data_IF_084108024603
#
_entry.id   IF_084108024603
#
_cell.length_a   1.000
_cell.length_b   1.000
_cell.length_c   1.000
_cell.angle_alpha   90.00
_cell.angle_beta   90.00
_cell.angle_gamma   90.00
#
_symmetry.space_group_name_H-M   'P 1'
#
loop_
_entity.id
_entity.type
_entity.pdbx_description
1 polymer ?
#
# COMPACT_ATOMS: atom_id res chain seq x y z
N UNK A 1 -1.85 15.45 -17.52
CA UNK A 1 -2.55 17.44 -17.05
C UNK A 1 -4.26 16.93 -16.93
N UNK A 2 -4.55 17.45 -16.07
CA UNK A 2 -5.55 17.26 -15.22
C UNK A 2 -6.59 17.50 -16.39
N UNK A 3 -7.83 17.08 -16.21
CA UNK A 3 -9.26 17.44 -17.18
C UNK A 3 -9.98 18.85 -16.16
N UNK A 4 -10.74 19.80 -16.91
CA UNK A 4 -11.59 20.98 -16.17
C UNK A 4 -12.37 20.70 -14.84
N UNK A 5 -12.81 19.53 -14.47
CA UNK A 5 -13.54 18.97 -13.42
C UNK A 5 -12.49 18.99 -12.31
N UNK A 6 -11.42 17.85 -12.75
CA UNK A 6 -10.17 18.25 -11.58
C UNK A 6 -9.58 19.43 -11.37
N UNK A 7 -9.72 20.49 -12.14
CA UNK A 7 -8.88 21.16 -11.98
C UNK A 7 -9.66 22.65 -10.65
N UNK A 8 -11.09 22.26 -11.13
CA UNK A 8 -12.36 22.75 -10.59
C UNK A 8 -12.07 22.62 -9.04
N UNK A 9 -12.10 21.25 -8.65
CA UNK A 9 -11.95 20.77 -7.28
C UNK A 9 -10.69 20.93 -6.62
N UNK A 10 -9.52 21.33 -7.41
CA UNK A 10 -8.16 21.22 -6.91
C UNK A 10 -8.22 23.10 -6.94
N UNK A 11 -9.08 23.99 -7.62
CA UNK A 11 -8.93 25.78 -7.16
C UNK A 11 -10.30 26.04 -6.09
N UNK A 12 -10.97 24.80 -5.79
CA UNK A 12 -11.71 24.90 -4.63
C UNK A 12 -10.97 24.94 -3.16
N UNK A 13 -9.72 24.12 -3.10
CA UNK A 13 -9.16 23.73 -2.23
C UNK A 13 -7.52 24.25 -2.44
N UNK A 14 -7.67 25.31 -3.02
CA UNK A 14 -5.96 25.66 -3.37
C UNK A 14 -5.12 26.79 -2.12
N UNK A 15 -6.03 27.31 -1.56
CA UNK A 15 -4.92 27.62 -0.33
C UNK A 15 -4.38 26.40 0.48
N UNK A 16 -3.21 26.22 0.03
CA UNK A 16 -2.56 25.26 0.91
C UNK A 16 -1.16 25.43 1.48
N UNK A 17 -1.30 25.53 2.59
CA UNK A 17 -0.02 25.83 3.63
C UNK A 17 0.36 25.28 4.57
N UNK A 18 1.53 25.01 5.79
CA UNK A 18 1.79 24.00 6.20
C UNK A 18 1.39 23.58 7.74
N UNK A 19 -0.27 23.91 7.78
CA UNK A 19 -0.95 23.48 8.58
C UNK A 19 -2.47 22.81 7.92
N UNK A 20 -2.61 23.10 7.07
CA UNK A 20 -3.58 22.30 6.67
C UNK A 20 -3.82 21.63 5.38
N UNK A 21 -2.14 21.63 4.73
CA UNK A 21 -1.65 20.53 3.76
C UNK A 21 -2.44 19.52 4.02
N UNK A 22 -2.77 18.46 4.62
CA UNK A 22 -2.88 17.19 5.06
C UNK A 22 -4.36 17.66 4.76
N UNK A 23 -5.29 17.85 5.40
CA UNK A 23 -6.47 18.16 5.36
C UNK A 23 -7.01 18.67 4.10
N UNK A 24 -6.21 19.67 3.20
CA UNK A 24 -7.12 20.01 1.73
C UNK A 24 -6.45 18.68 0.67
N UNK A 25 -5.24 18.39 1.16
CA UNK A 25 -4.92 17.26 -0.07
C UNK A 25 -6.23 15.97 0.19
N UNK A 26 -6.66 15.75 1.42
CA UNK A 26 -7.43 14.61 1.30
C UNK A 26 -9.01 15.26 0.68
N UNK A 27 -9.05 16.24 1.00
CA UNK A 27 -10.50 16.74 0.55
C UNK A 27 -11.09 17.13 -0.53
N UNK A 28 -9.45 17.21 -1.41
CA UNK A 28 -9.38 16.85 -2.99
C UNK A 28 -9.56 15.91 -3.46
N UNK A 29 -8.64 14.58 -2.96
CA UNK A 29 -9.26 13.30 -2.91
C UNK A 29 -10.85 13.20 -2.62
N UNK A 30 -11.12 12.99 -1.86
CA UNK A 30 -12.51 13.06 -1.23
C UNK A 30 -13.52 13.54 -2.82
N UNK A 31 -13.00 14.70 -2.92
CA UNK A 31 -13.80 15.10 -4.01
C UNK A 31 -13.67 14.62 -5.34
N UNK A 32 -12.54 13.76 -5.47
CA UNK A 32 -11.98 13.26 -6.66
C UNK A 32 -12.77 12.30 -7.58
N UNK A 33 -13.48 12.54 -8.45
CA UNK A 33 -14.35 11.70 -9.41
C UNK A 33 -13.34 10.72 -9.86
N UNK A 34 -13.84 9.72 -9.23
CA UNK A 34 -13.00 8.09 -9.84
C UNK A 34 -14.16 7.58 -11.16
N UNK A 35 -13.66 7.83 -12.64
CA UNK A 35 -14.80 7.18 -13.35
C UNK A 35 -14.63 5.09 -13.14
N UNK A 36 -14.84 4.31 -13.11
CA UNK A 36 -14.13 2.85 -13.32
C UNK A 36 -14.17 2.26 -14.84
N UNK A 37 -14.31 3.03 -15.50
CA UNK A 37 -14.07 2.98 -17.03
C UNK A 37 -12.86 3.25 -17.63
N UNK A 38 -12.16 4.04 -16.88
CA UNK A 38 -10.60 4.63 -17.07
C UNK A 38 -9.67 3.35 -16.18
N UNK A 39 -8.88 3.41 -16.72
CA UNK A 39 -7.32 2.73 -15.81
C UNK A 39 -6.46 3.96 -15.34
N UNK A 40 -6.54 4.24 -13.76
CA UNK A 40 -6.22 5.05 -13.22
C UNK A 40 -5.02 3.86 -12.02
N UNK A 41 -3.45 4.74 -12.40
CA UNK A 41 -2.95 4.01 -11.71
C UNK A 41 -2.74 4.07 -10.12
N UNK A 42 -3.90 4.97 -9.70
CA UNK A 42 -4.11 4.63 -8.42
C UNK A 42 -4.94 4.00 -7.80
N UNK A 43 -5.69 3.11 -9.13
CA UNK A 43 -6.61 2.39 -8.69
C UNK A 43 -6.61 0.76 -8.93
N UNK A 44 -6.23 0.13 -8.16
CA UNK A 44 -5.24 -0.95 -8.21
C UNK A 44 -6.52 -1.71 -8.76
N UNK A 45 -6.97 -2.45 -9.92
CA UNK A 45 -7.83 -3.62 -10.73
C UNK A 45 -9.01 -2.88 -10.74
N UNK A 46 -9.32 -1.70 -10.68
CA UNK A 46 -10.37 -0.75 -11.18
C UNK A 46 -11.14 -1.22 -9.45
N UNK A 47 -10.50 -1.03 -8.20
CA UNK A 47 -10.87 -1.72 -6.45
C UNK A 47 -10.12 -1.31 -6.13
N UNK A 48 -9.32 -1.48 -5.70
CA UNK A 48 -8.39 -1.30 -4.31
C UNK A 48 -7.49 0.04 -4.60
N UNK A 49 -7.72 1.25 -3.93
CA UNK A 49 -7.74 2.36 -3.77
C UNK A 49 -5.63 2.71 -2.93
N UNK A 50 -5.10 3.41 -3.64
CA UNK A 50 -3.96 3.88 -3.15
C UNK A 50 -3.66 5.16 -3.78
N UNK A 51 -4.40 5.73 -2.00
CA UNK A 51 -4.99 7.11 -1.31
C UNK A 51 -3.23 7.95 -1.81
N UNK A 52 -2.34 7.43 -2.11
CA UNK A 52 -0.72 8.19 -1.70
C UNK A 52 -0.22 8.41 -3.38
N UNK A 53 -1.00 7.88 -4.04
CA UNK A 53 -0.29 7.76 -5.56
C UNK A 53 -1.43 9.09 -5.98
N UNK A 54 -2.20 9.20 -5.59
CA UNK A 54 -3.11 10.04 -6.49
C UNK A 54 -2.81 11.81 -5.46
N UNK A 55 -2.36 11.48 -3.85
CA UNK A 55 -1.86 12.41 -3.58
C UNK A 55 -0.52 13.18 -4.09
N UNK A 56 0.36 12.31 -4.52
CA UNK A 56 1.22 12.62 -4.99
C UNK A 56 1.18 13.15 -6.37
N UNK A 57 0.35 13.27 -7.46
CA UNK A 57 0.00 13.47 -8.90
C UNK A 57 -0.48 14.76 -8.73
N UNK A 58 -1.52 15.01 -7.03
CA UNK A 58 -2.32 16.27 -6.79
C UNK A 58 -1.21 17.49 -6.48
N UNK A 59 0.07 17.11 -5.69
CA UNK A 59 1.41 17.67 -5.01
C UNK A 59 1.96 18.47 -6.21
N UNK A 60 2.67 17.33 -7.42
CA UNK A 60 3.16 17.56 -8.47
C UNK A 60 2.70 18.85 -9.20
N UNK A 61 1.27 18.69 -9.43
CA UNK A 61 0.42 19.76 -9.92
C UNK A 61 0.80 21.45 -9.08
N UNK A 62 0.42 21.64 -8.13
CA UNK A 62 0.47 22.62 -6.76
C UNK A 62 2.23 23.45 -7.46
N UNK A 63 2.88 22.66 -7.49
CA UNK A 63 4.59 22.81 -7.26
C UNK A 63 4.57 24.24 -6.28
N UNK A 64 4.95 23.15 -5.03
CA UNK A 64 4.93 24.09 -3.57
C UNK A 64 6.36 24.97 -3.77
N UNK A 65 6.70 25.19 -2.34
CA UNK A 65 7.94 25.57 -2.81
C UNK A 65 8.63 24.40 -1.54
N UNK A 66 10.18 24.76 -1.10
CA UNK A 66 10.75 23.58 -0.58
C UNK A 66 10.76 22.92 0.32
N UNK A 67 10.09 24.07 1.53
CA UNK A 67 9.78 24.00 2.89
C UNK A 67 9.08 23.06 3.04
N UNK A 68 8.05 23.36 1.98
CA UNK A 68 6.00 22.75 2.51
C UNK A 68 6.18 21.35 1.77
N UNK A 69 6.71 20.97 0.41
CA UNK A 69 7.38 19.52 -0.34
C UNK A 69 7.83 18.48 0.63
N UNK A 70 8.96 19.46 1.63
CA UNK A 70 9.44 18.40 2.21
C UNK A 70 8.66 17.87 3.68
N UNK A 71 7.17 18.62 3.74
CA UNK A 71 6.91 18.25 4.74
C UNK A 71 5.79 17.43 4.44
N UNK A 72 5.39 17.78 3.10
CA UNK A 72 4.57 16.42 1.92
C UNK A 72 4.88 15.36 1.74
N UNK A 73 6.21 14.97 1.66
CA UNK A 73 7.08 14.49 1.28
C UNK A 73 7.01 13.41 2.57
N UNK A 74 7.63 14.29 3.50
CA UNK A 74 7.47 13.03 5.11
C UNK A 74 6.16 13.05 5.67
N UNK A 75 5.39 12.88 5.08
CA UNK A 75 3.82 12.73 5.21
C UNK A 75 3.20 11.79 4.57
N UNK A 76 3.25 11.50 3.11
CA UNK A 76 2.80 10.51 2.71
C UNK A 76 4.28 9.35 2.46
N UNK A 77 4.90 9.56 3.02
CA UNK A 77 5.89 8.18 3.30
C UNK A 77 5.92 7.50 4.66
N UNK A 78 4.73 8.46 5.53
CA UNK A 78 4.68 7.97 6.64
C UNK A 78 3.73 6.73 6.81
N UNK A 79 3.80 5.38 7.17
CA UNK A 79 3.31 4.23 7.28
C UNK A 79 1.91 4.48 7.95
N UNK A 80 1.55 5.51 8.31
CA UNK A 80 0.44 5.32 9.22
C UNK A 80 -0.70 5.18 7.88
N UNK A 81 -1.69 4.09 8.83
CA UNK A 81 -2.62 3.55 7.50
C UNK A 81 -4.00 4.90 7.28
N UNK A 82 -4.29 5.92 8.78
CA UNK A 82 -5.39 6.82 7.77
C UNK A 82 -4.34 8.37 8.11
N UNK A 83 -3.16 8.31 7.22
CA UNK A 83 -2.96 9.39 6.87
C UNK A 83 -2.29 10.62 7.74
N UNK A 84 -1.55 9.79 9.24
CA UNK A 84 -2.16 10.42 10.87
C UNK A 84 -2.85 11.35 11.32
N UNK A 85 -4.31 10.71 10.84
CA UNK A 85 -5.76 10.85 11.53
C UNK A 85 -6.14 9.93 12.13
N UNK A 86 -7.14 9.99 12.74
CA UNK A 86 -7.76 8.99 13.18
C UNK A 86 -8.60 8.77 12.26
N UNK A 87 -9.19 7.56 12.14
CA UNK A 87 -9.68 6.78 11.30
C UNK A 87 -11.06 7.01 10.91
N UNK A 88 -12.01 8.04 11.81
CA UNK A 88 -13.31 8.50 11.71
C UNK A 88 -12.96 10.11 10.53
N UNK A 89 -12.39 10.54 11.29
CA UNK A 89 -11.24 12.02 10.20
C UNK A 89 -11.09 11.53 8.73
N UNK A 90 -10.25 10.52 8.75
CA UNK A 90 -9.78 10.58 7.16
C UNK A 90 -11.07 9.93 6.58
N UNK A 91 -11.81 9.10 7.25
CA UNK A 91 -13.17 8.23 6.57
C UNK A 91 -13.99 9.65 5.93
N UNK A 92 -14.45 10.60 6.86
CA UNK A 92 -14.62 11.97 6.65
C UNK A 92 -14.47 12.60 5.42
N UNK A 93 -12.69 12.90 5.53
CA UNK A 93 -12.60 13.58 4.45
C UNK A 93 -12.32 12.94 3.41
N UNK A 94 -12.20 11.33 2.69
CA UNK A 94 -11.94 10.72 1.74
C UNK A 94 -13.13 10.39 1.06
N UNK A 95 -14.19 10.61 1.99
CA UNK A 95 -15.50 9.88 1.70
C UNK A 95 -15.10 8.15 1.82
N UNK A 96 -16.98 7.52 1.97
CA UNK A 96 -17.08 6.26 2.13
C UNK A 96 -16.36 4.89 1.29
N UNK A 97 -17.05 5.27 0.37
CA UNK A 97 -16.40 4.62 -1.09
C UNK A 97 -14.84 4.90 -1.10
N UNK A 98 -14.43 5.64 -1.44
CA UNK A 98 -12.75 5.37 -1.37
C UNK A 98 -12.01 5.15 -0.17
N UNK A 99 -12.94 5.25 0.74
CA UNK A 99 -12.12 4.28 2.59
C UNK A 99 -12.26 2.79 2.23
N UNK A 100 -13.44 2.42 1.73
CA UNK A 100 -13.59 1.13 1.78
C UNK A 100 -12.63 0.51 0.36
N UNK A 101 -12.29 0.93 -0.42
CA UNK A 101 -11.52 1.17 -1.68
C UNK A 101 -9.64 1.24 -0.95
N UNK A 102 -9.44 1.86 0.07
CA UNK A 102 -8.11 2.44 0.81
C UNK A 102 -7.84 0.82 1.67
N UNK A 103 -9.17 0.37 2.07
CA UNK A 103 -8.70 -0.51 3.12
C UNK A 103 -8.50 -2.16 1.97
N UNK A 104 -8.99 -1.94 0.96
CA UNK A 104 -8.93 -3.30 -0.31
C UNK A 104 -7.46 -3.28 -0.43
N UNK A 105 -6.97 -1.96 -0.91
CA UNK A 105 -5.64 -1.55 -0.92
C UNK A 105 -4.41 -2.23 0.47
N UNK A 106 -5.19 -1.61 1.25
CA UNK A 106 -4.29 -1.77 2.32
C UNK A 106 -3.89 -3.24 2.77
N UNK A 107 -5.58 -4.14 2.79
CA UNK A 107 -5.36 -5.26 3.42
C UNK A 107 -4.92 -6.04 1.94
N UNK A 108 -5.40 -6.05 0.45
CA UNK A 108 -5.26 -7.26 -0.84
C UNK A 108 -3.64 -6.36 -1.18
N UNK A 109 -3.01 -5.74 -0.82
CA UNK A 109 -1.68 -5.32 -1.74
C UNK A 109 -0.76 -4.99 -0.29
N UNK A 110 -0.96 -4.35 0.64
CA UNK A 110 0.31 -4.08 2.23
C UNK A 110 0.15 -4.98 2.50
N UNK A 111 -0.65 -5.75 3.36
CA UNK A 111 -0.38 -6.81 4.07
C UNK A 111 -0.31 -8.72 3.18
N UNK A 112 -0.49 -8.28 2.04
CA UNK A 112 -0.56 -9.42 1.02
C UNK A 112 1.00 -9.44 1.14
N UNK A 113 1.67 -8.42 0.78
CA UNK A 113 3.34 -8.50 0.44
C UNK A 113 3.81 -8.44 2.02
N UNK A 114 3.49 -8.19 2.68
CA UNK A 114 3.83 -8.78 4.37
C UNK A 114 3.30 -9.84 4.73
N UNK A 115 2.79 -10.46 4.37
CA UNK A 115 2.37 -12.20 4.41
C UNK A 115 3.72 -12.87 3.59
N UNK A 116 3.99 -12.31 2.25
CA UNK A 116 4.81 -12.70 1.44
C UNK A 116 6.24 -12.58 2.05
N UNK A 117 6.63 -11.69 2.59
CA UNK A 117 8.08 -11.49 3.36
C UNK A 117 8.16 -12.14 5.01
N UNK A 118 7.20 -12.20 5.74
CA UNK A 118 7.07 -13.52 6.78
C UNK A 118 7.24 -14.63 6.17
N UNK A 119 6.42 -15.31 4.91
CA UNK A 119 6.64 -16.32 4.48
C UNK A 119 8.42 -16.85 4.59
N UNK A 120 9.18 -15.79 3.16
CA UNK A 120 10.13 -15.66 3.36
C UNK A 120 11.07 -16.00 4.12
N UNK A 121 11.27 -15.18 5.24
CA UNK A 121 11.99 -15.28 6.54
C UNK A 121 11.77 -16.09 6.90
N UNK A 122 10.61 -17.03 7.44
CA UNK A 122 10.42 -18.06 8.05
C UNK A 122 11.05 -19.28 7.17
N UNK A 123 11.21 -19.13 5.63
CA UNK A 123 11.98 -20.44 4.90
C UNK A 123 13.54 -19.81 5.19
N UNK A 124 13.80 -19.04 4.86
CA UNK A 124 15.26 -18.50 5.64
C UNK A 124 15.47 -18.83 6.86
N UNK A 125 14.76 -18.89 7.94
CA UNK A 125 15.36 -19.16 9.16
C UNK A 125 15.33 -20.80 9.19
N UNK A 126 14.49 -21.11 8.34
CA UNK A 126 14.62 -22.74 8.79
C UNK A 126 16.02 -23.20 7.59
N UNK A 127 16.02 -22.13 6.56
CA UNK A 127 17.52 -22.88 5.96
C UNK A 127 19.00 -22.76 6.64
N UNK A 128 18.92 -21.97 7.44
CA UNK A 128 19.83 -21.80 8.13
C UNK A 128 19.96 -22.68 9.77
N UNK A 129 18.79 -23.29 9.92
CA UNK A 129 18.87 -24.04 10.89
C UNK A 129 19.09 -25.49 10.28
N UNK A 130 19.19 -25.35 8.90
CA UNK A 130 19.02 -26.69 8.68
C UNK A 130 21.16 -26.76 7.80
N UNK A 131 21.89 -25.48 7.93
CA UNK A 131 23.08 -25.43 7.65
C UNK A 131 23.49 -25.43 6.26
N UNK A 132 22.83 -24.54 5.85
CA UNK A 132 22.32 -24.29 4.33
C UNK A 132 22.12 -25.75 3.46
N UNK A 133 21.69 -26.75 3.79
CA UNK A 133 21.91 -27.75 2.99
C UNK A 133 20.86 -27.49 2.09
N UNK A 134 19.62 -27.17 2.50
CA UNK A 134 18.38 -26.67 1.35
C UNK A 134 18.36 -25.05 1.47
N UNK A 135 18.18 -25.14 -0.13
CA UNK A 135 17.65 -23.51 -0.88
C UNK A 135 16.51 -23.35 -1.06
N UNK A 136 16.14 -22.55 -0.14
CA UNK A 136 14.36 -22.29 -0.64
C UNK A 136 14.38 -20.91 -1.78
N UNK A 137 13.69 -20.90 -2.53
CA UNK A 137 12.85 -20.03 -3.77
C UNK A 137 11.91 -19.81 -3.39
N UNK A 138 11.85 -17.92 -4.36
CA UNK A 138 10.37 -18.06 -4.34
C UNK A 138 9.24 -18.64 -4.85
N UNK A 139 9.56 -19.63 -5.30
CA UNK A 139 8.61 -20.51 -5.76
C UNK A 139 7.53 -20.95 -4.42
N UNK A 140 8.79 -21.60 -3.51
CA UNK A 140 8.05 -22.43 -2.15
C UNK A 140 7.53 -21.17 -1.05
N UNK A 141 7.48 -19.96 -1.24
CA UNK A 141 7.01 -18.59 -0.82
C UNK A 141 5.32 -18.88 -1.10
N UNK A 142 5.40 -18.46 -2.68
CA UNK A 142 4.40 -18.45 -2.81
C UNK A 142 3.23 -19.97 -3.49
N UNK A 143 3.78 -21.12 -3.32
CA UNK A 143 3.38 -22.73 -3.00
C UNK A 143 2.87 -22.54 -1.44
N UNK A 144 3.86 -22.06 -0.38
CA UNK A 144 2.80 -22.16 0.89
C UNK A 144 1.83 -21.28 0.82
N UNK A 145 1.59 -20.32 0.39
CA UNK A 145 0.74 -19.42 0.73
C UNK A 145 -0.73 -19.61 -0.41
N UNK A 146 -0.51 -20.10 -1.34
CA UNK A 146 -1.01 -19.84 -2.95
C UNK A 146 -1.65 -21.39 -3.13
N UNK A 147 -1.03 -22.42 -2.52
CA UNK A 147 -1.07 -23.19 -3.31
C UNK A 147 -0.62 -23.63 -4.97
N UNK A 148 -0.32 -22.63 -5.70
CA UNK A 148 0.43 -22.82 -6.88
C UNK A 148 1.69 -21.76 -6.81
N UNK A 149 2.73 -22.42 -7.33
CA UNK A 149 4.31 -21.60 -8.00
C UNK A 149 3.90 -20.29 -8.47
N UNK A 150 4.75 -19.46 -7.95
CA UNK A 150 5.62 -17.78 -8.64
C UNK A 150 5.60 -18.37 -9.98
N UNK A 151 6.10 -18.89 -10.62
CA UNK A 151 5.76 -18.90 -11.92
C UNK A 151 4.67 -19.10 -12.88
N UNK A 152 3.70 -20.23 -12.43
CA UNK A 152 2.50 -20.37 -12.65
C UNK A 152 1.78 -19.36 -12.72
N UNK A 153 1.54 -18.31 -11.27
CA UNK A 153 0.83 -17.30 -10.49
C UNK A 153 1.12 -16.05 -12.46
N UNK A 154 2.19 -15.68 -11.79
CA UNK A 154 2.50 -14.65 -12.83
C UNK A 154 2.12 -15.04 -14.46
N UNK A 155 2.42 -16.34 -14.89
CA UNK A 155 2.08 -16.33 -16.28
C UNK A 155 0.75 -16.33 -16.11
N UNK A 156 0.03 -17.16 -15.24
CA UNK A 156 -1.76 -16.89 -15.65
C UNK A 156 -2.67 -15.50 -15.85
N UNK A 157 -1.38 -14.26 -14.94
CA UNK A 157 -1.89 -13.03 -14.51
C UNK A 157 -1.59 -12.19 -16.38
N UNK A 158 -0.53 -12.47 -16.61
CA UNK A 158 0.16 -11.93 -17.85
C UNK A 158 -0.84 -12.40 -18.77
N UNK A 159 -1.03 -13.87 -18.84
CA UNK A 159 -2.10 -14.16 -19.79
C UNK A 159 -3.50 -13.65 -19.83
N UNK A 160 -4.18 -13.21 -18.36
CA UNK A 160 -5.37 -12.70 -18.22
C UNK A 160 -5.57 -11.43 -18.49
N UNK A 161 -4.35 -10.31 -18.54
CA UNK A 161 -3.66 -8.97 -18.17
C UNK A 161 -3.52 -8.76 -19.71
N UNK A 162 -2.83 -9.74 -20.60
CA UNK A 162 -1.92 -9.94 -21.77
C UNK A 162 -1.08 -9.05 -21.98
N UNK A 163 -0.20 -8.81 -20.91
CA UNK A 163 0.84 -8.32 -20.63
C UNK A 163 2.18 -9.09 -21.45
N UNK A 164 2.27 -8.27 -22.18
CA UNK A 164 3.56 -9.00 -23.70
C UNK A 164 5.35 -8.67 -22.73
N UNK A 165 5.49 -8.03 -22.31
CA UNK A 165 6.91 -7.87 -21.75
C UNK A 165 6.89 -8.34 -20.65
N UNK A 166 8.15 -9.19 -20.29
CA UNK A 166 8.54 -9.88 -18.80
C UNK A 166 9.08 -9.11 -17.87
N UNK A 167 9.05 -7.79 -18.33
CA UNK A 167 9.57 -6.21 -17.43
C UNK A 167 8.37 -5.57 -16.73
N UNK A 168 7.76 -6.39 -15.33
CA UNK A 168 7.13 -5.61 -14.33
C UNK A 168 7.20 -4.34 -14.00
N UNK A 169 6.49 -3.50 -13.91
CA UNK A 169 6.19 -1.87 -13.54
C UNK A 169 6.30 -2.29 -12.14
N UNK A 170 6.39 -1.56 -10.63
CA UNK A 170 5.84 -1.33 -9.43
C UNK A 170 4.38 -1.83 -9.38
N UNK A 171 3.90 -0.65 -10.22
CA UNK A 171 2.09 -1.15 -10.59
C UNK A 171 1.85 -2.36 -11.05
N UNK A 172 1.99 -2.74 -11.62
CA UNK A 172 1.95 -4.04 -12.45
C UNK A 172 2.19 -4.59 -11.25
N UNK A 173 3.36 -4.74 -10.14
CA UNK A 173 3.48 -5.89 -9.64
C UNK A 173 2.23 -5.37 -8.48
N UNK A 174 1.82 -4.50 -7.87
CA UNK A 174 0.67 -3.61 -7.14
C UNK A 174 -0.35 -5.09 -7.58
N UNK A 175 -1.12 -4.89 -9.03
CA UNK A 175 -1.74 -5.05 -9.55
C UNK A 175 -1.79 -6.74 -9.51
N UNK A 176 -0.68 -7.64 -9.46
CA UNK A 176 0.16 -9.19 -9.15
C UNK A 176 -0.42 -9.53 -7.95
N UNK A 177 0.18 -8.26 -7.16
CA UNK A 177 -0.18 -9.18 -5.41
C UNK A 177 -1.70 -9.07 -5.03
N UNK A 178 -2.31 -7.81 -5.68
CA UNK A 178 -3.99 -8.04 -5.24
C UNK A 178 -4.83 -8.98 -5.95
N UNK A 179 -4.14 -9.05 -7.15
CA UNK A 179 -4.87 -10.48 -7.66
C UNK A 179 -4.71 -11.82 -7.19
N UNK A 180 -3.29 -12.17 -6.53
CA UNK A 180 -3.21 -12.90 -5.31
C UNK A 180 -3.93 -12.86 -4.66
N UNK A 181 -3.74 -12.10 -3.76
CA UNK A 181 -4.87 -12.00 -2.30
C UNK A 181 -6.38 -12.43 -2.89
N UNK A 182 -7.02 -11.84 -3.93
CA UNK A 182 -8.05 -12.40 -4.48
C UNK A 182 -8.54 -13.68 -4.54
N UNK A 183 -7.27 -14.70 -5.26
CA UNK A 183 -7.33 -15.87 -5.45
C UNK A 183 -7.34 -16.72 -4.01
N UNK A 184 -6.31 -15.52 -3.07
CA UNK A 184 -6.63 -16.80 -1.62
C UNK A 184 -7.79 -16.15 -1.23
N UNK A 185 -8.43 -15.28 -1.14
CA UNK A 185 -9.61 -14.73 -0.53
C UNK A 185 -10.84 -15.84 -0.96
N UNK A 186 -10.57 -16.35 -2.61
CA UNK A 186 -11.59 -17.39 -2.87
C UNK A 186 -11.33 -18.93 -2.75
N UNK A 187 -10.12 -19.05 -2.45
CA UNK A 187 -9.37 -20.52 -2.69
C UNK A 187 -9.04 -20.88 -1.48
N UNK A 188 -9.00 -20.23 0.08
CA UNK A 188 -8.27 -20.76 0.84
C UNK A 188 -9.57 -20.79 2.13
N UNK A 189 -9.35 -21.78 2.98
CA UNK A 189 -10.35 -21.76 4.44
C UNK A 189 -10.38 -20.25 5.27
N UNK A 190 -11.81 -19.95 5.36
CA UNK A 190 -12.15 -19.19 6.67
C UNK A 190 -10.50 -18.87 7.67
N UNK A 191 -10.07 -20.36 8.14
CA UNK A 191 -9.15 -20.14 9.04
C UNK A 191 -7.84 -20.26 8.99
N UNK A 192 -7.35 -20.66 7.70
CA UNK A 192 -6.08 -19.90 6.94
C UNK A 192 -6.02 -18.53 6.66
N UNK A 193 -7.21 -18.08 6.13
CA UNK A 193 -7.21 -16.40 5.27
C UNK A 193 -6.85 -15.68 6.88
N UNK A 194 -7.57 -15.70 8.38
CA UNK A 194 -7.60 -14.98 9.16
C UNK A 194 -6.26 -15.75 9.77
N UNK A 195 -5.41 -16.53 9.33
CA UNK A 195 -4.55 -16.62 10.44
C UNK A 195 -3.28 -16.06 9.64
N UNK A 196 -3.14 -16.31 7.73
CA UNK A 196 -2.14 -15.46 7.26
C UNK A 196 -2.16 -13.87 6.99
N UNK A 197 -3.71 -13.11 7.55
CA UNK A 197 -3.74 -11.90 7.51
C UNK A 197 -3.16 -11.81 8.53
N UNK A 198 -2.99 -12.20 9.92
CA UNK A 198 -2.97 -11.66 11.48
C UNK A 198 -1.32 -11.87 11.16
N UNK A 199 -0.90 -13.00 10.58
CA UNK A 199 0.66 -12.83 10.27
C UNK A 199 1.15 -11.88 9.15
N UNK A 200 0.42 -11.43 8.18
CA UNK A 200 1.16 -9.60 7.75
C UNK A 200 0.62 -9.09 8.18
N UNK A 201 -0.10 -8.53 9.37
CA UNK A 201 -0.63 -7.84 10.07
C UNK A 201 0.80 -7.64 10.98
N UNK A 202 1.12 -8.35 11.60
CA UNK A 202 2.49 -8.64 13.06
C UNK A 202 3.49 -8.28 12.01
N UNK A 203 3.60 -8.94 11.04
CA UNK A 203 4.52 -8.70 10.16
C UNK A 203 5.03 -7.03 9.96
N UNK A 204 3.95 -6.75 9.64
CA UNK A 204 4.04 -5.10 9.28
C UNK A 204 4.39 -4.32 10.92
N UNK A 205 3.57 -4.70 11.82
CA UNK A 205 3.89 -4.04 13.37
C UNK A 205 4.87 -4.13 13.37
N UNK A 206 5.61 -5.32 13.62
CA UNK A 206 7.84 -5.86 13.93
C UNK A 206 8.41 -5.37 12.86
N UNK A 207 8.00 -5.27 11.94
CA UNK A 207 8.55 -4.05 10.76
C UNK A 207 8.70 -2.78 11.19
N UNK A 208 7.79 -2.46 11.74
CA UNK A 208 6.96 -0.78 11.77
C UNK A 208 7.54 -0.06 13.09
N UNK A 209 7.85 -1.34 14.40
CA UNK A 209 8.59 -1.12 15.56
C UNK A 209 10.02 -0.97 15.32
N UNK A 210 10.76 -1.61 14.95
CA UNK A 210 12.09 -1.89 14.41
C UNK A 210 12.47 -0.59 13.79
N UNK A 211 11.76 -0.03 12.62
CA UNK A 211 12.21 1.58 12.08
C UNK A 211 11.95 2.08 12.79
N UNK A 212 10.56 2.45 13.73
CA UNK A 212 10.79 3.32 15.03
C UNK A 212 12.10 3.26 16.01
N UNK A 213 12.44 2.23 16.28
CA UNK A 213 13.51 1.97 16.98
C UNK A 213 15.16 2.42 16.65
N UNK A 214 15.12 2.53 15.06
CA UNK A 214 16.42 2.82 14.40
C UNK A 214 16.29 4.14 14.42
N UNK A 215 15.33 4.89 13.93
CA UNK A 215 15.18 6.35 14.24
C UNK A 215 15.34 7.15 15.68
N UNK A 216 15.06 6.66 16.27
CA UNK A 216 15.36 7.01 18.08
C UNK A 216 16.05 6.61 18.47
N UNK A 217 17.07 5.19 18.01
CA UNK A 217 18.87 5.01 18.56
C UNK A 217 19.61 6.13 18.05
N UNK A 218 19.43 6.85 17.02
CA UNK A 218 20.34 7.88 16.67
C UNK A 218 19.86 9.43 16.67
N UNK A 219 19.29 9.69 17.55
CA UNK A 219 18.64 10.90 18.55
C UNK A 219 18.56 10.76 19.86
N UNK A 220 19.70 11.31 20.58
CA UNK A 220 19.86 11.54 21.75
C UNK A 220 18.74 12.33 22.94
N UNK A 221 17.44 13.16 21.52
CA UNK A 221 16.99 14.00 22.49
C UNK A 221 15.24 13.21 21.65
N UNK A 222 14.23 12.92 22.67
CA UNK A 222 12.67 12.87 22.61
C UNK A 222 12.09 11.59 21.85
N UNK A 223 11.36 10.94 22.41
CA UNK A 223 10.55 10.09 22.23
C UNK A 223 9.47 10.82 21.68
N UNK A 224 9.27 10.68 20.26
CA UNK A 224 7.77 11.09 19.71
C UNK A 224 7.43 9.61 19.27
N UNK A 225 6.14 8.84 20.11
CA UNK A 225 5.73 7.74 19.76
C UNK A 225 4.89 7.74 18.47
N UNK A 226 5.51 7.49 17.59
CA UNK A 226 5.06 7.66 15.74
C UNK A 226 4.09 6.34 16.30
N UNK A 227 2.76 7.14 15.98
CA UNK A 227 1.62 5.96 16.24
C UNK A 227 0.84 5.42 14.75
N UNK A 228 0.86 4.20 14.92
CA UNK A 228 1.23 3.14 14.20
C UNK A 228 -0.55 2.18 13.99
N UNK A 229 -1.52 2.87 13.81
CA UNK A 229 -3.25 2.56 14.16
C UNK A 229 -2.87 1.78 13.08
N UNK A 230 -3.43 0.67 13.28
CA UNK A 230 -3.82 -0.49 11.65
C UNK A 230 -5.52 -1.18 12.51
#
# INVERSE_FOLDING_TARGET
MFGKEEEKIIQKFSKIDHNNYKENILSIIGNWKINNKNSYDYLILHEAFNWKRLAVKIIDYFRFDESLNTKLINWIFNPHLYATFSENKFRELIGFEKYNAHLSYFYGVTIERCLIAYSEEELLKRQISYGNFVRYTPEDVYSQIYNITYNKLIDDFFSEFKITTKKISELEFEKFTYWCFKKRVDNSEPSKLASDTKKGTMFLYKFMDSENKRLYSNRSTRKKNIDFVF
#
